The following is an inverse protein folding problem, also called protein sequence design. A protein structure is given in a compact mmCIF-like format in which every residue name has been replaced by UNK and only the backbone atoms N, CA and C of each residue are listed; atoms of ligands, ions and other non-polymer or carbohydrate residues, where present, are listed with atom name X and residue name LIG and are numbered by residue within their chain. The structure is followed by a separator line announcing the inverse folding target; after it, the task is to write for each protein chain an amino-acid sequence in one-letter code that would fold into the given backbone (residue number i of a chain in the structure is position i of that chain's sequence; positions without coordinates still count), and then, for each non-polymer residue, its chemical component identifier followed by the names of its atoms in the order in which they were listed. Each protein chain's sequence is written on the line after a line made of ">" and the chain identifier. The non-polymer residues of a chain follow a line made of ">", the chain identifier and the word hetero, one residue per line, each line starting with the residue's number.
data_IF_954759208411
#
_entry.id   IF_954759208411
#
_cell.length_a   1.000
_cell.length_b   1.000
_cell.length_c   1.000
_cell.angle_alpha   90.00
_cell.angle_beta   90.00
_cell.angle_gamma   90.00
#
_symmetry.space_group_name_H-M   'P 1'
#
loop_
_entity.id
_entity.type
_entity.pdbx_description
1 polymer ?
#
# COMPACT_ATOMS: atom_id res chain seq x y z
N UNK A 1 21.45 -21.81 0.16
CA UNK A 1 20.45 -22.46 -0.64
C UNK A 1 19.01 -21.73 -0.64
N UNK A 2 18.38 -21.40 -1.90
CA UNK A 2 17.46 -20.91 -2.03
C UNK A 2 16.14 -21.45 -1.44
N UNK A 3 15.29 -20.67 -0.30
CA UNK A 3 14.40 -21.35 0.34
C UNK A 3 13.15 -21.13 0.05
N UNK A 4 12.80 -20.20 -1.16
CA UNK A 4 11.63 -19.90 -1.73
C UNK A 4 12.06 -20.36 -3.45
N UNK A 5 10.89 -20.68 -3.92
CA UNK A 5 11.08 -21.46 -5.16
C UNK A 5 9.61 -20.67 -5.96
N UNK A 6 9.53 -19.75 -7.07
CA UNK A 6 8.68 -18.90 -7.51
C UNK A 6 8.45 -19.72 -9.07
N UNK A 7 7.29 -20.45 -9.36
CA UNK A 7 6.99 -20.87 -10.51
C UNK A 7 5.23 -20.36 -11.01
N UNK A 8 5.52 -19.24 -11.67
CA UNK A 8 4.19 -18.61 -12.42
C UNK A 8 3.56 -17.91 -11.02
N UNK A 9 2.62 -18.51 -10.63
CA UNK A 9 1.44 -18.03 -9.49
C UNK A 9 1.68 -19.08 -8.31
N UNK A 10 3.15 -19.74 -8.34
CA UNK A 10 3.10 -20.66 -7.29
C UNK A 10 4.26 -20.36 -6.17
N UNK A 11 4.23 -19.93 -5.20
CA UNK A 11 5.27 -20.18 -4.00
C UNK A 11 5.33 -21.49 -3.31
N UNK A 12 6.54 -21.99 -3.63
CA UNK A 12 7.14 -23.08 -2.84
C UNK A 12 7.76 -22.65 -1.72
N UNK A 13 7.63 -22.97 -0.46
CA UNK A 13 8.25 -22.54 0.68
C UNK A 13 8.98 -23.30 1.45
N UNK A 14 10.36 -23.76 1.75
CA UNK A 14 10.81 -24.70 2.64
C UNK A 14 11.18 -24.38 3.82
N UNK A 15 11.13 -25.29 5.01
CA UNK A 15 11.42 -25.44 6.18
C UNK A 15 13.09 -25.45 6.16
N UNK A 16 13.93 -24.41 6.13
CA UNK A 16 15.41 -24.68 6.83
C UNK A 16 15.76 -25.73 7.66
N UNK A 17 14.97 -26.18 8.81
CA UNK A 17 15.19 -27.28 9.31
C UNK A 17 14.42 -28.72 9.13
N UNK A 18 13.80 -28.65 8.38
CA UNK A 18 12.68 -29.91 7.75
C UNK A 18 12.46 -29.49 6.25
N UNK A 19 13.53 -29.75 5.31
CA UNK A 19 13.36 -29.91 3.80
C UNK A 19 12.68 -30.28 3.27
N UNK A 20 11.85 -31.48 3.54
CA UNK A 20 10.89 -32.09 3.21
C UNK A 20 9.64 -31.71 3.50
N UNK A 21 9.23 -30.40 4.69
CA UNK A 21 8.08 -29.46 4.84
C UNK A 21 8.35 -28.81 3.77
N UNK A 22 7.63 -29.31 2.75
CA UNK A 22 7.30 -28.34 1.51
C UNK A 22 5.60 -27.73 2.13
N UNK A 23 5.34 -25.77 2.22
CA UNK A 23 4.58 -25.35 1.96
C UNK A 23 4.48 -24.57 0.71
N UNK A 24 3.06 -24.84 0.24
CA UNK A 24 2.59 -24.65 -0.99
C UNK A 24 1.57 -23.42 -1.21
N UNK A 25 1.91 -22.37 -2.12
CA UNK A 25 0.96 -20.89 -1.81
C UNK A 25 0.47 -20.36 -3.25
N UNK A 26 -0.32 -20.00 -3.33
CA UNK A 26 -0.79 -19.46 -4.75
C UNK A 26 -1.46 -18.19 -4.53
N UNK A 27 -1.24 -16.82 -5.56
CA UNK A 27 -1.23 -16.07 -5.86
C UNK A 27 -2.17 -15.53 -7.02
N UNK A 28 -2.24 -14.29 -7.40
CA UNK A 28 -2.97 -13.75 -8.20
C UNK A 28 -1.46 -13.99 -9.70
N UNK A 29 -0.21 -13.15 -8.76
CA UNK A 29 1.22 -12.94 -9.45
C UNK A 29 1.98 -13.32 -8.19
N UNK A 30 3.00 -14.43 -8.61
CA UNK A 30 4.37 -14.14 -8.21
C UNK A 30 5.49 -13.91 -8.82
N UNK A 31 5.63 -12.78 -7.66
CA UNK A 31 7.29 -12.36 -8.61
C UNK A 31 8.51 -12.63 -7.98
N UNK A 32 9.78 -13.58 -8.98
CA UNK A 32 11.15 -13.39 -7.79
C UNK A 32 12.06 -12.55 -8.58
N UNK A 33 12.36 -11.37 -7.45
CA UNK A 33 12.80 -10.59 -7.42
C UNK A 33 14.11 -10.17 -6.68
N UNK A 34 14.68 -11.62 -6.64
CA UNK A 34 16.03 -12.15 -5.78
C UNK A 34 17.51 -11.74 -6.18
N UNK A 35 17.48 -12.74 -7.19
CA UNK A 35 18.49 -12.53 -8.71
C UNK A 35 18.32 -12.52 -9.87
N UNK A 36 18.84 -12.74 -10.51
CA UNK A 36 19.37 -12.66 -12.43
C UNK A 36 18.69 -11.17 -12.85
N UNK A 37 19.68 -10.30 -12.17
CA UNK A 37 19.73 -9.03 -12.53
C UNK A 37 20.36 -8.33 -13.01
N UNK A 38 20.99 -7.46 -13.76
CA UNK A 38 22.08 -6.83 -14.20
C UNK A 38 22.38 -5.12 -13.43
N UNK A 39 23.13 -4.72 -12.91
CA UNK A 39 22.92 -2.99 -12.35
C UNK A 39 23.57 -2.19 -13.85
N UNK A 40 22.52 -1.30 -14.02
CA UNK A 40 22.73 -0.01 -15.02
C UNK A 40 23.68 1.11 -14.28
N UNK A 41 23.85 1.89 -15.35
CA UNK A 41 24.71 3.13 -14.70
C UNK A 41 23.79 4.20 -13.60
N UNK A 42 22.73 4.23 -14.12
CA UNK A 42 21.70 5.20 -13.25
C UNK A 42 21.09 3.91 -12.03
N UNK A 43 22.01 2.86 -11.26
CA UNK A 43 21.48 1.74 -10.37
C UNK A 43 20.23 1.27 -10.74
N UNK A 44 19.49 1.13 -11.98
CA UNK A 44 18.09 0.16 -12.59
C UNK A 44 18.95 -1.30 -12.56
N UNK A 45 18.02 -2.00 -11.93
CA UNK A 45 18.32 -3.42 -12.07
C UNK A 45 17.07 -4.09 -13.68
N UNK A 46 17.81 -3.92 -14.45
CA UNK A 46 17.56 -5.11 -15.56
C UNK A 46 17.51 -6.69 -15.43
N UNK A 47 16.14 -7.06 -15.83
CA UNK A 47 16.01 -8.25 -15.88
C UNK A 47 17.37 -8.68 -17.15
N UNK A 48 18.15 -9.96 -16.25
CA UNK A 48 19.38 -10.65 -17.31
C UNK A 48 18.24 -11.84 -18.03
N UNK A 49 17.03 -12.52 -17.67
CA UNK A 49 16.55 -13.25 -18.06
C UNK A 49 14.59 -13.30 -17.79
N UNK A 50 13.36 -13.80 -18.05
CA UNK A 50 12.15 -13.67 -17.91
C UNK A 50 12.34 -13.77 -16.35
N UNK A 51 12.79 -14.45 -15.63
CA UNK A 51 12.64 -15.18 -13.97
C UNK A 51 12.69 -13.61 -13.18
N UNK A 52 13.24 -12.85 -13.57
CA UNK A 52 13.50 -11.57 -12.23
C UNK A 52 12.63 -10.56 -12.66
N UNK A 53 11.62 -10.11 -11.75
CA UNK A 53 10.89 -9.11 -12.09
C UNK A 53 10.95 -7.87 -11.64
N UNK A 54 11.47 -7.17 -12.36
CA UNK A 54 11.87 -5.81 -12.16
C UNK A 54 10.53 -5.04 -11.98
N UNK A 55 10.66 -3.47 -11.69
CA UNK A 55 9.72 -2.34 -10.92
C UNK A 55 8.69 -2.32 -12.26
N UNK A 56 9.12 -2.63 -13.68
CA UNK A 56 8.73 -2.13 -15.03
C UNK A 56 7.70 -3.29 -14.94
N UNK A 57 8.03 -4.51 -14.81
CA UNK A 57 6.94 -6.11 -14.22
C UNK A 57 6.00 -5.36 -13.49
N UNK A 58 6.18 -5.67 -12.47
CA UNK A 58 5.38 -5.09 -11.11
C UNK A 58 4.22 -4.37 -11.45
N UNK A 59 4.86 -3.06 -12.07
CA UNK A 59 3.84 -2.10 -12.34
C UNK A 59 2.65 -2.17 -13.71
N UNK A 60 3.38 -2.98 -14.56
CA UNK A 60 2.23 -3.29 -15.75
C UNK A 60 1.67 -4.32 -15.53
N UNK A 61 1.80 -4.98 -14.26
CA UNK A 61 0.57 -6.26 -13.94
C UNK A 61 -0.27 -5.68 -12.85
N UNK A 62 0.48 -4.89 -11.74
CA UNK A 62 -0.53 -4.19 -10.16
C UNK A 62 -0.60 -2.79 -11.31
N UNK A 63 0.33 -1.77 -10.98
CA UNK A 63 -0.16 -0.49 -11.06
C UNK A 63 -0.95 -0.33 -12.58
N UNK A 64 -0.64 -0.32 -13.81
CA UNK A 64 -1.98 -0.34 -14.86
C UNK A 64 -3.16 -0.46 -14.48
N UNK A 65 -3.53 -1.63 -13.98
CA UNK A 65 -5.04 -1.54 -13.17
C UNK A 65 -5.20 -0.81 -12.16
N UNK A 66 -4.39 -0.38 -11.80
CA UNK A 66 -4.89 0.90 -10.38
C UNK A 66 -4.57 2.14 -11.49
N UNK A 67 -4.23 2.55 -11.90
CA UNK A 67 -4.42 3.63 -13.31
C UNK A 67 -5.66 3.55 -14.05
N UNK A 68 -6.01 2.37 -14.63
CA UNK A 68 -7.16 2.26 -15.50
C UNK A 68 -8.84 2.73 -14.80
N UNK A 69 -8.60 1.89 -13.42
CA UNK A 69 -9.73 2.15 -12.11
C UNK A 69 -9.36 3.71 -12.18
N UNK A 70 -8.62 4.24 -11.92
CA UNK A 70 -8.76 5.55 -11.34
C UNK A 70 -9.50 6.57 -13.01
N UNK A 71 -8.87 6.58 -13.88
CA UNK A 71 -9.57 6.85 -15.07
C UNK A 71 -10.74 6.48 -15.09
N UNK A 72 -11.43 5.17 -15.01
CA UNK A 72 -12.67 5.01 -15.11
C UNK A 72 -13.38 5.47 -14.11
N UNK A 73 -12.94 6.56 -12.71
CA UNK A 73 -13.80 6.75 -12.00
C UNK A 73 -14.18 6.14 -10.51
N UNK A 74 -13.31 4.39 -10.20
CA UNK A 74 -13.24 3.98 -9.15
C UNK A 74 -12.02 4.07 -8.25
N UNK A 75 -12.41 3.86 -6.79
CA UNK A 75 -11.29 4.21 -5.98
C UNK A 75 -10.83 2.99 -6.02
N UNK A 76 -9.10 3.31 -5.87
CA UNK A 76 -8.45 1.86 -6.12
C UNK A 76 -7.29 2.03 -4.11
N UNK A 77 -7.02 0.83 -3.66
CA UNK A 77 -6.10 1.06 -2.81
C UNK A 77 -5.20 -0.48 -2.99
N UNK A 78 -3.74 0.20 -3.00
CA UNK A 78 -2.98 -0.85 -3.12
C UNK A 78 -1.90 -0.47 -1.48
N UNK A 79 -1.52 -1.78 -1.25
CA UNK A 79 -0.68 -1.68 -0.23
C UNK A 79 0.39 -2.51 -0.05
N UNK A 80 1.52 -2.55 0.79
CA UNK A 80 2.79 -3.69 0.80
C UNK A 80 2.25 -3.72 2.17
N UNK A 81 2.52 -5.28 1.78
CA UNK A 81 2.66 -5.94 3.53
C UNK A 81 4.11 -6.59 3.63
N UNK A 82 4.33 -7.05 4.93
CA UNK A 82 5.79 -8.16 5.49
C UNK A 82 6.43 -7.17 6.27
N UNK A 83 6.88 -8.24 6.74
CA UNK A 83 8.69 -8.03 7.79
C UNK A 83 9.33 -6.93 7.12
N UNK A 84 10.16 -6.48 8.30
CA UNK A 84 11.20 -4.72 8.34
C UNK A 84 12.34 -5.65 7.26
N UNK A 85 12.74 -4.77 6.00
CA UNK A 85 13.65 -4.83 5.49
C UNK A 85 13.03 -6.21 4.04
N UNK A 86 11.94 -6.57 3.69
CA UNK A 86 11.78 -7.56 2.59
C UNK A 86 11.22 -6.62 1.30
N UNK A 87 11.52 -5.17 1.06
CA UNK A 87 11.20 -4.97 0.13
C UNK A 87 10.02 -3.91 0.22
N UNK A 88 8.59 -4.18 0.77
CA UNK A 88 7.84 -3.01 1.43
C UNK A 88 8.07 -1.56 0.21
N UNK A 89 8.89 -0.77 1.00
CA UNK A 89 8.96 0.56 0.68
C UNK A 89 9.71 0.33 -1.00
N UNK A 90 10.96 -0.47 -1.30
CA UNK A 90 11.24 -0.29 -2.75
C UNK A 90 10.07 -0.87 -3.42
N UNK A 91 9.07 -1.60 -2.93
CA UNK A 91 7.18 -2.14 -4.02
C UNK A 91 6.58 -0.83 -4.19
N UNK A 92 6.67 0.27 -3.29
CA UNK A 92 5.87 1.19 -3.34
C UNK A 92 6.91 2.71 -3.64
N UNK A 93 7.61 3.25 -3.19
CA UNK A 93 8.55 4.21 -3.50
C UNK A 93 9.48 4.01 -4.60
N UNK A 94 10.22 2.60 -4.19
CA UNK A 94 11.60 2.69 -4.92
C UNK A 94 13.14 3.03 -4.63
N UNK A 95 14.14 2.87 -4.88
CA UNK A 95 15.05 3.47 -4.93
C UNK A 95 15.77 3.43 -6.14
N UNK A 96 16.68 4.48 -6.25
CA UNK A 96 17.67 4.73 -6.76
C UNK A 96 16.88 4.73 -8.54
N UNK A 97 17.52 4.12 -9.77
CA UNK A 97 16.88 4.09 -10.92
C UNK A 97 15.26 3.15 -10.85
N UNK A 98 15.22 2.21 -9.86
CA UNK A 98 14.08 1.90 -9.21
C UNK A 98 13.06 2.18 -9.04
N UNK A 99 12.65 3.28 -9.80
CA UNK A 99 11.00 3.66 -9.16
C UNK A 99 10.24 2.52 -9.26
N UNK A 100 8.97 2.76 -7.86
CA UNK A 100 8.08 1.43 -7.58
C UNK A 100 6.97 2.33 -8.13
N UNK A 101 5.80 1.38 -7.32
CA UNK A 101 4.22 1.81 -8.07
C UNK A 101 4.05 2.85 -8.05
N UNK A 102 4.59 4.07 -6.61
CA UNK A 102 3.46 5.58 -6.58
C UNK A 102 4.69 6.06 -7.82
N UNK A 103 5.77 6.36 -7.84
CA UNK A 103 5.98 7.71 -8.42
C UNK A 103 5.93 7.26 -10.56
N UNK A 104 5.96 6.43 -10.47
CA UNK A 104 5.72 5.28 -12.08
C UNK A 104 4.24 5.48 -12.28
N UNK A 105 3.39 5.42 -11.21
CA UNK A 105 1.64 5.23 -11.19
C UNK A 105 1.46 7.21 -11.62
N UNK A 106 2.27 8.19 -10.84
CA UNK A 106 2.02 9.25 -10.69
C UNK A 106 2.63 9.80 -12.63
N UNK A 107 3.62 9.15 -12.87
CA UNK A 107 4.29 9.36 -13.82
C UNK A 107 3.32 9.26 -15.34
N UNK A 108 2.95 8.15 -15.62
CA UNK A 108 1.59 7.87 -16.68
C UNK A 108 0.55 8.55 -16.18
N UNK A 109 0.28 8.74 -15.12
CA UNK A 109 -0.70 9.74 -15.10
C UNK A 109 -1.17 11.21 -15.42
N UNK A 110 -0.03 11.58 -15.24
CA UNK A 110 0.48 12.79 -15.58
C UNK A 110 0.61 13.08 -17.23
N UNK A 111 1.26 12.58 -17.95
CA UNK A 111 1.64 11.72 -19.29
C UNK A 111 0.24 11.76 -19.85
N UNK A 112 -0.63 11.13 -19.50
CA UNK A 112 -1.97 10.95 -19.90
C UNK A 112 -3.23 12.20 -19.58
N UNK A 113 -2.87 13.05 -18.82
CA UNK A 113 -3.63 14.02 -18.29
C UNK A 113 -3.20 14.59 -18.95
N UNK A 114 -1.98 15.08 -19.88
CA UNK A 114 -1.51 15.79 -20.86
C UNK A 114 -1.96 16.06 -22.40
N UNK A 115 -1.79 14.98 -22.87
CA UNK A 115 -2.50 14.31 -23.67
C UNK A 115 -3.91 14.38 -24.02
N UNK A 116 -4.82 14.07 -22.74
CA UNK A 116 -6.06 14.34 -22.87
C UNK A 116 -6.68 16.16 -22.44
N UNK A 117 -5.56 17.05 -22.22
CA UNK A 117 -5.71 18.12 -21.67
C UNK A 117 -5.82 18.93 -23.16
N UNK A 118 -5.07 18.48 -24.08
CA UNK A 118 -4.62 19.10 -25.38
C UNK A 118 -5.76 18.84 -26.35
N UNK A 119 -6.83 17.96 -25.71
CA UNK A 119 -7.95 17.31 -26.50
C UNK A 119 -9.50 18.15 -25.64
N UNK A 120 -8.96 19.40 -25.06
CA UNK A 120 -9.94 19.67 -23.73
C UNK A 120 -10.36 19.35 -22.65
N UNK A 121 -10.08 18.35 -22.00
CA UNK A 121 -10.03 17.70 -20.64
C UNK A 121 -9.81 18.39 -20.20
N UNK A 122 -10.79 18.48 -18.42
CA UNK A 122 -10.15 19.58 -17.44
C UNK A 122 -10.01 18.43 -16.39
N UNK A 123 -8.76 18.64 -15.29
CA UNK A 123 -8.55 17.24 -14.62
C UNK A 123 -7.85 18.16 -13.38
N UNK A 124 -8.06 17.95 -12.23
CA UNK A 124 -7.70 17.86 -10.93
C UNK A 124 -6.95 16.77 -9.86
N UNK A 125 -5.70 17.16 -9.51
CA UNK A 125 -5.08 15.95 -9.01
C UNK A 125 -4.86 16.65 -7.84
N UNK A 126 -5.24 15.88 -6.45
CA UNK A 126 -4.93 16.74 -5.14
C UNK A 126 -3.80 15.38 -4.55
N UNK A 127 -2.54 16.07 -3.98
CA UNK A 127 -1.56 14.80 -3.25
C UNK A 127 -2.13 15.35 -1.65
N UNK A 128 -1.95 14.21 -0.36
CA UNK A 128 -1.80 14.30 0.60
C UNK A 128 -1.05 13.08 0.89
N UNK A 129 -0.06 13.29 2.11
CA UNK A 129 1.35 12.27 2.27
C UNK A 129 0.88 12.52 3.88
N UNK A 130 1.17 11.10 4.30
CA UNK A 130 0.68 11.18 6.16
C UNK A 130 0.86 9.89 6.19
N UNK A 131 1.68 9.88 7.85
CA UNK A 131 1.76 8.56 8.60
C UNK A 131 0.54 8.26 10.09
N UNK A 132 0.71 7.37 10.17
CA UNK A 132 0.20 6.44 11.49
C UNK A 132 0.95 5.71 12.28
N UNK A 133 1.74 6.14 13.43
CA UNK A 133 2.12 5.85 14.07
C UNK A 133 1.76 5.83 15.62
N UNK A 134 1.49 4.70 15.94
CA UNK A 134 1.23 4.37 17.26
C UNK A 134 -0.55 4.94 17.41
N UNK A 135 -1.06 4.69 16.60
CA UNK A 135 -2.39 4.94 15.76
C UNK A 135 -2.57 6.80 16.17
N UNK A 136 -1.53 7.47 16.16
CA UNK A 136 -1.30 9.00 15.99
C UNK A 136 -1.54 8.83 14.33
N UNK A 137 -2.04 10.19 13.86
CA UNK A 137 -2.53 10.68 12.39
C UNK A 137 -1.18 11.45 12.46
N UNK A 138 0.10 11.40 11.64
CA UNK A 138 0.98 13.07 11.05
C UNK A 138 1.05 13.20 9.78
N UNK A 139 0.41 14.30 9.09
CA UNK A 139 0.44 14.67 8.06
C UNK A 139 1.79 15.11 7.56
N UNK A 140 2.04 14.72 6.65
CA UNK A 140 4.24 15.30 6.04
C UNK A 140 4.03 16.06 4.89
N UNK A 141 2.78 16.38 4.71
CA UNK A 141 2.89 17.81 3.37
C UNK A 141 2.32 18.97 4.33
N UNK A 142 2.06 18.86 6.05
CA UNK A 142 1.94 20.38 6.51
C UNK A 142 3.36 20.71 7.22
N UNK A 143 3.31 22.19 6.91
CA UNK A 143 4.31 22.80 7.52
C UNK A 143 3.52 22.77 9.17
N UNK A 144 2.61 22.85 9.68
CA UNK A 144 2.45 23.67 10.79
C UNK A 144 2.33 22.10 11.71
N UNK A 145 2.76 22.45 12.96
CA UNK A 145 3.07 21.46 14.21
C UNK A 145 1.67 20.46 14.05
N UNK A 146 2.25 19.11 14.43
CA UNK A 146 1.11 18.67 14.65
C UNK A 146 0.54 18.57 15.77
N UNK A 147 -0.33 18.31 15.36
CA UNK A 147 -1.32 18.41 17.29
C UNK A 147 -1.16 17.26 18.41
N UNK A 148 -1.04 17.65 19.97
CA UNK A 148 -0.80 16.85 20.63
C UNK A 148 -1.39 16.06 20.61
N UNK A 149 -1.15 14.39 20.16
CA UNK A 149 -1.94 13.25 20.27
C UNK A 149 -2.19 12.84 18.77
N UNK A 150 -1.82 13.69 17.74
CA UNK A 150 -1.97 13.40 15.87
C UNK A 150 -3.56 14.07 15.72
N UNK A 151 -3.84 13.92 14.15
CA UNK A 151 -4.88 14.35 13.49
C UNK A 151 -5.89 13.48 14.10
N UNK A 152 -7.01 13.85 13.87
CA UNK A 152 -8.26 13.14 14.20
C UNK A 152 -9.21 12.55 13.21
N UNK A 153 -9.37 11.42 13.37
CA UNK A 153 -10.01 10.67 12.56
C UNK A 153 -11.66 10.69 13.03
N UNK A 154 -12.42 10.89 11.73
CA UNK A 154 -14.07 11.45 11.41
C UNK A 154 -14.86 10.22 10.43
N UNK A 155 -15.78 10.36 11.10
CA UNK A 155 -16.76 9.19 9.72
C UNK A 155 -17.78 10.07 9.34
N UNK A 156 -17.83 10.32 7.98
CA UNK A 156 -18.74 11.08 7.36
C UNK A 156 -19.95 9.84 7.20
N UNK A 157 -21.16 10.36 6.67
CA UNK A 157 -22.16 9.46 7.38
C UNK A 157 -22.13 8.68 5.30
N UNK A 158 -21.40 9.81 4.27
CA UNK A 158 -21.60 8.55 3.22
C UNK A 158 -20.35 8.53 2.03
N UNK A 159 -19.13 9.33 3.11
CA UNK A 159 -18.06 8.37 2.23
C UNK A 159 -17.22 8.35 3.20
N UNK A 160 -17.31 8.03 4.69
CA UNK A 160 -16.70 6.69 5.77
C UNK A 160 -16.11 7.49 6.31
N UNK A 161 -14.80 6.81 6.28
CA UNK A 161 -13.88 7.66 7.23
C UNK A 161 -13.10 8.78 6.94
N UNK A 162 -12.65 9.64 7.22
CA UNK A 162 -11.30 10.44 6.62
C UNK A 162 -10.71 11.19 8.20
N UNK A 163 -9.51 11.80 7.91
CA UNK A 163 -8.80 12.46 8.77
C UNK A 163 -9.09 13.62 8.21
N UNK A 164 -9.93 14.41 10.01
CA UNK A 164 -10.43 15.73 9.64
C UNK A 164 -8.56 16.87 9.73
N UNK A 165 -8.75 18.16 8.95
CA UNK A 165 -7.57 18.86 8.96
C UNK A 165 -5.81 18.07 7.84
N UNK A 166 -6.14 16.88 7.49
CA UNK A 166 -5.33 16.26 6.75
C UNK A 166 -4.99 17.35 5.15
N UNK A 167 -3.81 17.86 5.08
CA UNK A 167 -3.49 18.48 4.02
C UNK A 167 -3.76 18.08 2.86
N UNK A 168 -4.48 18.84 1.61
CA UNK A 168 -4.49 18.51 0.27
C UNK A 168 -3.69 19.43 -0.85
N UNK A 169 -2.94 18.85 -1.44
CA UNK A 169 -2.28 19.65 -1.65
C UNK A 169 -2.24 19.60 -3.12
N UNK A 170 -3.02 20.44 -4.41
CA UNK A 170 -3.32 20.92 -5.81
C UNK A 170 -1.92 20.17 -6.49
N UNK A 171 -1.57 19.74 -7.45
CA UNK A 171 -0.60 19.43 -8.21
C UNK A 171 -1.15 18.86 -9.59
N UNK A 172 -0.41 20.33 -10.62
CA UNK A 172 -0.45 20.16 -12.12
C UNK A 172 0.24 19.54 -13.27
N UNK A 173 1.09 19.10 -12.31
CA UNK A 173 2.25 18.00 -13.11
C UNK A 173 3.32 17.01 -12.56
N UNK A 174 3.63 16.26 -13.27
CA UNK A 174 4.46 15.43 -12.42
C UNK A 174 5.90 15.70 -11.76
N UNK A 175 6.53 16.62 -11.97
CA UNK A 175 7.43 17.45 -11.07
C UNK A 175 6.80 18.40 -9.96
N UNK A 176 5.44 18.20 -10.40
CA UNK A 176 5.22 19.16 -8.59
C UNK A 176 4.78 17.90 -7.51
N UNK A 177 3.60 16.73 -8.25
CA UNK A 177 4.03 15.61 -7.36
C UNK A 177 4.72 14.78 -6.93
N UNK A 178 6.09 14.99 -7.86
CA UNK A 178 7.31 14.44 -7.37
C UNK A 178 7.97 15.28 -6.12
N UNK A 179 8.20 16.36 -6.60
CA UNK A 179 8.60 17.20 -5.02
C UNK A 179 7.89 17.76 -3.81
N UNK A 180 5.93 16.75 -4.25
CA UNK A 180 5.27 17.09 -2.87
C UNK A 180 6.27 15.50 -2.23
N UNK A 181 6.11 14.47 -2.64
CA UNK A 181 6.65 13.11 -2.83
C UNK A 181 8.20 13.27 -1.82
N UNK A 182 8.96 13.96 -2.70
CA UNK A 182 10.30 14.09 -1.94
C UNK A 182 9.86 15.11 -0.16
N UNK A 183 9.34 15.98 -0.46
CA UNK A 183 9.19 17.13 0.83
C UNK A 183 8.31 16.06 1.76
N UNK A 184 7.43 15.26 1.76
CA UNK A 184 6.86 14.13 2.56
C UNK A 184 7.77 13.05 3.49
N UNK A 185 9.09 12.74 2.07
CA UNK A 185 10.12 11.88 2.46
C UNK A 185 10.85 12.39 3.61
N UNK A 186 11.31 13.91 3.40
CA UNK A 186 12.00 14.32 4.08
C UNK A 186 11.80 14.72 5.64
N UNK A 187 10.56 14.99 5.28
CA UNK A 187 10.06 15.59 6.62
C UNK A 187 9.48 14.04 7.62
N UNK A 188 9.19 12.66 6.69
CA UNK A 188 9.24 11.36 7.41
C UNK A 188 10.40 11.29 8.37
N UNK A 189 11.52 11.69 7.48
CA UNK A 189 13.02 10.74 7.63
C UNK A 189 13.60 12.25 9.24
N UNK A 190 13.05 13.27 9.22
CA UNK A 190 13.32 14.22 10.29
C UNK A 190 12.26 13.90 11.67
N UNK A 191 10.78 13.05 11.00
CA UNK A 191 9.83 12.65 12.31
C UNK A 191 10.69 11.51 12.91
N UNK A 192 11.12 10.54 12.02
CA UNK A 192 11.50 9.59 13.11
C UNK A 192 12.74 9.87 13.98
N UNK A 193 13.43 10.39 13.38
CA UNK A 193 15.03 11.09 14.46
C UNK A 193 14.34 11.80 15.74
N UNK A 194 13.39 12.71 15.30
CA UNK A 194 12.88 13.38 17.05
C UNK A 194 12.16 12.78 17.64
N UNK A 195 11.41 11.43 17.22
CA UNK A 195 10.62 10.81 18.21
C UNK A 195 11.47 9.62 18.19
N UNK A 196 12.51 9.12 18.43
CA UNK A 196 13.16 8.11 18.11
C UNK A 196 12.54 6.52 17.54
N UNK A 197 11.54 7.12 16.60
CA UNK A 197 10.82 6.10 16.17
C UNK A 197 11.74 6.06 14.68
N UNK A 198 11.76 3.97 14.31
CA UNK A 198 12.23 3.74 13.28
C UNK A 198 10.94 3.86 12.14
N UNK A 199 11.57 4.45 10.94
CA UNK A 199 10.58 4.42 9.86
C UNK A 199 9.84 3.10 9.27
N UNK A 200 10.39 2.07 9.65
CA UNK A 200 9.22 0.61 9.67
C UNK A 200 9.04 0.80 10.21
N UNK A 201 7.98 1.46 11.92
CA UNK A 201 6.73 1.42 12.59
C UNK A 201 5.97 2.10 11.71
N UNK A 202 5.78 2.89 11.51
CA UNK A 202 4.92 3.56 10.71
C UNK A 202 4.54 3.55 10.07
N UNK A 203 2.81 3.49 9.81
CA UNK A 203 2.18 2.64 7.79
C UNK A 203 2.32 4.40 7.37
N UNK A 204 2.94 4.69 6.18
CA UNK A 204 2.97 5.63 5.10
C UNK A 204 2.16 5.06 4.11
N UNK A 205 0.76 6.55 4.17
CA UNK A 205 -0.07 6.89 3.15
C UNK A 205 0.18 7.89 2.52
N UNK A 206 0.57 7.31 1.04
CA UNK A 206 0.20 8.52 -0.40
C UNK A 206 -1.53 8.71 -0.62
N UNK A 207 -2.31 8.98 -0.91
CA UNK A 207 -3.72 9.35 -1.14
C UNK A 207 -3.53 10.44 -2.01
N UNK A 208 -4.19 10.23 -3.61
CA UNK A 208 -4.68 11.01 -4.19
C UNK A 208 -6.21 11.20 -4.91
N UNK A 209 -6.44 12.47 -4.95
CA UNK A 209 -7.61 12.14 -5.65
C UNK A 209 -7.55 13.10 -7.13
N UNK A 210 -8.39 12.25 -7.80
CA UNK A 210 -8.47 12.00 -9.42
C UNK A 210 -9.37 12.72 -9.30
N UNK A 211 -9.82 14.10 -9.70
CA UNK A 211 -11.22 14.78 -10.40
C UNK A 211 -10.89 15.02 -11.76
N UNK A 212 -11.93 14.38 -13.06
CA UNK A 212 -12.31 14.34 -14.38
C UNK A 212 -13.08 15.43 -14.59
N UNK A 213 -13.73 16.34 -15.17
CA UNK A 213 -14.34 16.95 -15.16
C UNK A 213 -14.69 17.29 -16.86
N UNK A 214 -15.83 17.03 -17.23
CA UNK A 214 -16.37 16.33 -18.83
C UNK A 214 -17.99 17.84 -18.56
N UNK A 215 -17.83 18.59 -20.00
CA UNK A 215 -19.08 19.11 -20.12
C UNK A 215 -20.57 18.21 -20.29
N UNK A 216 -21.27 18.51 -20.05
CA UNK A 216 -22.54 17.51 -20.48
C UNK A 216 -23.90 17.77 -21.45
N UNK A 217 -24.14 17.26 -22.59
CA UNK A 217 -24.94 17.88 -23.79
C UNK A 217 -25.78 18.38 -22.97
N UNK A 218 -26.43 19.94 -22.61
CA UNK A 218 -27.63 20.48 -22.59
C UNK A 218 -27.49 21.80 -21.19
N UNK A 219 -26.21 21.20 -21.09
CA UNK A 219 -25.58 22.49 -20.45
C UNK A 219 -24.97 21.88 -18.28
N UNK A 220 -23.84 22.80 -18.28
CA UNK A 220 -23.13 22.01 -16.93
C UNK A 220 -22.42 20.99 -17.10
N UNK A 221 -21.26 20.36 -15.56
CA UNK A 221 -20.59 19.94 -15.93
C UNK A 221 -20.87 18.34 -15.23
N UNK A 222 -19.87 16.96 -15.76
CA UNK A 222 -20.08 15.80 -14.85
C UNK A 222 -18.90 15.42 -14.33
N UNK A 223 -18.70 15.15 -12.81
CA UNK A 223 -17.90 15.27 -12.41
C UNK A 223 -17.60 13.78 -12.22
N UNK A 224 -16.13 13.66 -12.52
CA UNK A 224 -15.86 11.79 -12.18
C UNK A 224 -15.01 12.22 -11.00
N UNK A 225 -14.58 11.61 -9.84
CA UNK A 225 -13.54 11.22 -8.86
C UNK A 225 -13.17 10.17 -8.03
N UNK A 226 -11.97 9.72 -8.22
CA UNK A 226 -11.42 8.91 -7.95
C UNK A 226 -10.38 9.25 -6.73
N UNK A 227 -10.71 7.71 -5.71
CA UNK A 227 -9.85 7.91 -4.65
C UNK A 227 -8.65 6.58 -4.32
N UNK A 228 -6.98 7.58 -4.59
CA UNK A 228 -5.95 6.05 -4.74
C UNK A 228 -5.40 6.52 -3.65
N UNK A 229 -5.02 5.35 -2.86
CA UNK A 229 -4.20 5.26 -1.54
C UNK A 229 -3.16 4.35 -1.64
N UNK A 230 -2.15 4.45 -1.87
CA UNK A 230 -1.06 3.81 -1.79
C UNK A 230 -0.21 3.75 -0.95
N UNK A 231 0.01 2.81 -0.28
CA UNK A 231 0.19 2.58 1.33
C UNK A 231 1.36 1.37 1.70
N UNK A 232 2.68 2.15 2.08
CA UNK A 232 3.21 1.12 2.83
C UNK A 232 3.47 1.23 4.03
N UNK A 233 3.03 -0.22 4.54
CA UNK A 233 2.63 -0.64 5.99
C UNK A 233 4.05 -0.73 7.01
N UNK A 234 4.08 -0.67 7.91
CA UNK A 234 4.92 -0.96 8.86
C UNK A 234 5.18 -2.51 8.74
N UNK A 235 6.64 -3.01 9.37
CA UNK A 235 6.98 -4.28 9.28
C UNK A 235 6.11 -5.31 10.35
N UNK A 236 5.51 -6.29 9.45
CA UNK A 236 4.69 -7.43 10.30
C UNK A 236 5.21 -8.28 11.07
N UNK A 237 6.68 -8.00 11.72
CA UNK A 237 7.35 -8.93 12.56
C UNK A 237 6.89 -8.98 13.90
N UNK A 238 6.93 -10.05 14.23
CA UNK A 238 6.65 -9.48 15.92
C UNK A 238 7.80 -9.03 16.46
N UNK A 239 8.08 -8.07 17.67
CA UNK A 239 9.32 -7.90 18.32
C UNK A 239 9.25 -8.86 19.57
N UNK A 240 10.27 -9.64 19.01
CA UNK A 240 10.97 -10.55 20.21
C UNK A 240 11.56 -9.43 21.24
N UNK A 241 10.90 -9.86 22.28
CA UNK A 241 11.56 -9.21 23.26
C UNK A 241 12.52 -8.62 23.27
N UNK A 242 13.06 -7.27 23.12
CA UNK A 242 14.21 -6.86 22.61
C UNK A 242 14.00 -6.25 24.45
N UNK A 243 14.96 -6.45 25.29
CA UNK A 243 14.91 -5.95 26.38
C UNK A 243 15.18 -4.37 26.72
N UNK A 244 14.51 -4.01 26.48
CA UNK A 244 14.26 -2.39 26.05
C UNK A 244 13.26 -1.91 27.42
N UNK A 245 13.06 -1.40 28.28
CA UNK A 245 12.63 -1.19 29.47
C UNK A 245 10.79 -0.67 29.00
N UNK A 246 10.40 -1.09 29.15
CA UNK A 246 8.73 -0.42 29.14
C UNK A 246 7.95 0.27 28.26
N UNK A 247 8.75 1.54 27.66
CA UNK A 247 7.78 2.54 26.75
C UNK A 247 7.77 1.86 25.48
N UNK A 248 9.42 0.95 25.25
CA UNK A 248 9.43 0.03 23.59
C UNK A 248 8.60 -0.78 23.31
N UNK A 249 8.33 -1.64 24.87
CA UNK A 249 7.84 -2.70 24.32
C UNK A 249 5.89 -2.32 24.08
N UNK A 250 5.55 -1.23 24.73
CA UNK A 250 4.24 -0.51 24.71
C UNK A 250 3.93 0.04 23.06
N UNK A 251 4.71 0.54 22.47
CA UNK A 251 5.53 0.86 21.30
C UNK A 251 5.33 -0.42 20.38
N UNK A 252 5.56 -1.22 20.56
CA UNK A 252 5.72 -2.52 19.56
C UNK A 252 4.16 -3.14 19.95
N UNK A 253 3.46 -3.49 21.04
CA UNK A 253 2.59 -4.02 20.82
C UNK A 253 0.96 -2.80 20.46
N UNK A 254 1.29 -1.36 20.00
CA UNK A 254 0.41 -0.60 19.50
C UNK A 254 -0.04 -0.54 17.91
N UNK A 255 2.13 -0.77 17.90
CA UNK A 255 2.10 -0.92 16.15
C UNK A 255 1.74 -1.95 15.37
N UNK A 256 1.62 -3.67 16.36
CA UNK A 256 1.04 -4.61 15.84
C UNK A 256 -0.23 -4.26 16.09
N UNK A 257 -0.68 -4.04 17.14
CA UNK A 257 -2.58 -3.49 16.73
C UNK A 257 -2.62 -2.98 15.40
N UNK A 258 -2.85 -2.01 15.08
CA UNK A 258 -2.96 -1.90 13.59
C UNK A 258 -2.87 -3.20 12.38
N UNK A 259 -1.84 -4.16 12.33
CA UNK A 259 -1.61 -5.19 11.35
C UNK A 259 -2.16 -6.66 11.95
N UNK A 260 -2.13 -6.69 13.17
CA UNK A 260 -3.03 -7.60 13.94
C UNK A 260 -4.37 -7.47 13.22
N UNK A 261 -5.00 -5.75 13.87
CA UNK A 261 -6.55 -5.75 13.46
C UNK A 261 -6.63 -6.20 11.82
N UNK A 262 -5.74 -5.62 10.73
CA UNK A 262 -5.57 -6.05 9.40
C UNK A 262 -6.12 -6.92 9.42
N UNK A 263 -5.06 -8.61 10.08
CA UNK A 263 -5.78 -9.26 9.96
C UNK A 263 -6.82 -10.24 10.13
N UNK A 264 -7.42 -9.78 11.24
CA UNK A 264 -8.04 -9.79 11.83
C UNK A 264 -9.91 -9.23 11.22
N UNK A 265 -9.60 -8.65 10.13
CA UNK A 265 -10.44 -7.77 9.46
C UNK A 265 -10.42 -8.38 8.22
N UNK A 266 -9.59 -9.16 7.57
CA UNK A 266 -9.39 -9.66 6.60
C UNK A 266 -9.51 -11.20 6.49
N UNK A 267 -9.09 -11.84 8.02
CA UNK A 267 -10.03 -12.95 8.18
C UNK A 267 -11.55 -12.93 8.74
N UNK A 268 -12.12 -12.10 8.79
CA UNK A 268 -13.33 -11.91 9.60
C UNK A 268 -14.33 -11.45 8.15
N UNK A 269 -13.73 -10.84 7.30
CA UNK A 269 -14.34 -10.89 5.64
C UNK A 269 -14.01 -12.07 4.96
N UNK A 270 -13.50 -13.02 5.46
CA UNK A 270 -13.18 -14.74 4.70
C UNK A 270 -14.03 -15.43 5.01
N UNK A 271 -14.15 -14.99 6.27
CA UNK A 271 -15.13 -15.88 6.93
C UNK A 271 -17.00 -15.43 6.84
N UNK A 272 -17.05 -14.48 6.76
CA UNK A 272 -18.55 -14.04 6.33
C UNK A 272 -18.79 -14.29 4.70
N UNK A 273 -18.05 -14.50 3.62
CA UNK A 273 -17.84 -14.83 2.35
C UNK A 273 -18.58 -16.51 2.66
N UNK A 274 -17.95 -17.59 3.79
CA UNK A 274 -17.94 -18.50 3.43
C UNK A 274 -19.79 -19.33 4.49
N UNK A 275 -19.78 -18.10 5.40
CA UNK A 275 -21.06 -18.46 6.07
C UNK A 275 -22.09 -18.16 5.11
N UNK A 276 -23.17 -18.14 4.51
CA UNK A 276 -24.22 -18.29 4.30
C UNK A 276 -25.31 -17.74 5.37
N UNK A 277 -25.16 -16.41 5.60
CA UNK A 277 -26.19 -16.04 6.55
C UNK A 277 -25.74 -15.48 7.86
N UNK A 278 -24.61 -15.81 8.34
CA UNK A 278 -24.04 -15.26 9.25
C UNK A 278 -23.61 -14.01 9.66
N UNK A 279 -24.06 -12.86 10.22
CA UNK A 279 -23.52 -11.63 10.62
C UNK A 279 -22.01 -11.83 11.21
N UNK A 280 -21.00 -11.67 10.68
CA UNK A 280 -20.00 -11.66 11.33
C UNK A 280 -19.58 -10.35 11.53
N UNK A 281 -19.30 -9.74 12.73
CA UNK A 281 -18.69 -7.91 12.41
C UNK A 281 -17.59 -7.78 12.53
N UNK A 282 -17.21 -7.12 11.51
CA UNK A 282 -16.33 -6.73 10.71
C UNK A 282 -15.32 -5.43 12.02
N UNK A 283 -14.21 -5.65 12.68
CA UNK A 283 -13.46 -4.88 13.78
C UNK A 283 -12.90 -3.81 13.17
N UNK A 284 -13.45 -3.11 11.88
CA UNK A 284 -13.04 -1.83 11.15
C UNK A 284 -12.55 -0.55 12.32
N UNK A 285 -13.24 -0.93 13.10
CA UNK A 285 -12.79 0.36 14.44
C UNK A 285 -11.62 0.08 14.80
N UNK A 286 -11.14 -1.12 15.57
CA UNK A 286 -10.21 -1.36 16.40
C UNK A 286 -8.83 -0.52 16.00
N UNK A 287 -8.99 -0.19 14.80
CA UNK A 287 -7.40 0.70 14.43
C UNK A 287 -7.99 1.80 13.39
N UNK A 288 -7.12 3.03 13.58
CA UNK A 288 -7.03 4.11 12.68
C UNK A 288 -6.67 3.59 11.70
N UNK A 289 -5.57 2.74 11.35
CA UNK A 289 -5.81 1.99 9.98
C UNK A 289 -6.52 1.32 9.42
N UNK A 290 -7.16 0.25 10.18
CA UNK A 290 -8.45 -0.61 9.49
C UNK A 290 -9.67 0.63 9.05
N UNK A 291 -9.41 1.78 10.02
CA UNK A 291 -10.71 2.56 9.96
C UNK A 291 -10.64 3.39 8.46
N UNK A 292 -9.52 3.51 8.19
CA UNK A 292 -9.16 4.14 6.95
C UNK A 292 -9.42 3.12 5.68
N UNK A 293 -9.16 2.02 5.79
CA UNK A 293 -8.49 0.79 4.74
C UNK A 293 -10.11 0.58 4.72
N UNK A 294 -11.34 1.17 5.32
CA UNK A 294 -12.50 0.43 5.70
C UNK A 294 -13.03 0.07 4.44
N UNK A 295 -13.71 1.18 3.53
CA UNK A 295 -13.52 1.00 1.90
C UNK A 295 -12.98 0.56 0.80
N UNK A 296 -11.47 0.27 1.20
CA UNK A 296 -10.79 -1.13 0.42
C UNK A 296 -11.21 -2.22 0.98
N UNK A 297 -11.25 -2.67 1.83
CA UNK A 297 -11.02 -3.60 2.55
C UNK A 297 -13.08 -4.46 2.40
N UNK A 298 -13.85 -3.81 2.33
CA UNK A 298 -15.32 -4.03 2.20
C UNK A 298 -16.27 -3.41 1.72
N UNK A 299 -15.56 -2.10 1.35
CA UNK A 299 -16.62 -1.18 -0.07
C UNK A 299 -16.24 -1.27 -1.43
N UNK A 300 -16.61 -0.40 -1.49
CA UNK A 300 -16.48 -0.22 -3.52
C UNK A 300 -15.04 0.33 -4.11
N UNK A 301 -14.00 -0.21 -3.37
CA UNK A 301 -13.07 0.07 -4.06
C UNK A 301 -12.18 -1.26 -4.69
N UNK A 302 -11.21 -1.60 -6.02
CA UNK A 302 -10.38 -2.19 -6.31
C UNK A 302 -8.95 -2.33 -5.51
N UNK A 303 -8.47 -3.47 -4.53
CA UNK A 303 -7.90 -3.38 -3.76
C UNK A 303 -6.60 -4.58 -4.21
N UNK A 304 -5.55 -4.18 -3.90
CA UNK A 304 -4.41 -4.59 -3.90
C UNK A 304 -3.55 -5.07 -3.10
N UNK A 305 -3.12 -5.72 -2.97
CA UNK A 305 -1.81 -5.87 -1.69
C UNK A 305 -0.39 -6.81 -2.15
N UNK A 306 0.87 -6.55 -1.99
CA UNK A 306 1.61 -6.57 -2.37
C UNK A 306 2.51 -7.72 -0.85
N UNK A 307 2.59 -8.87 -1.20
CA UNK A 307 2.94 -9.36 0.15
C UNK A 307 4.50 -9.30 -0.09
N UNK A 308 5.37 -8.95 0.61
CA UNK A 308 6.74 -8.53 0.23
C UNK A 308 7.19 -9.48 1.09
N UNK A 309 8.06 -10.63 0.53
CA UNK A 309 8.86 -11.56 1.41
C UNK A 309 10.12 -11.74 1.53
N UNK A 310 11.06 -12.41 2.57
CA UNK A 310 12.57 -12.40 3.18
C UNK A 310 12.39 -13.63 1.82
N UNK A 311 14.13 -14.73 1.10
CA UNK A 311 14.36 -15.25 0.94
C UNK A 311 15.50 -15.27 2.12
N UNK A 312 15.63 -15.41 2.80
CA UNK A 312 16.35 -15.49 3.87
C UNK A 312 15.88 -17.13 4.76
N UNK A 313 16.60 -17.60 5.17
CA UNK A 313 16.52 -19.06 6.58
C UNK A 313 15.80 -18.55 8.02
N UNK A 314 16.86 -17.03 7.97
CA UNK A 314 16.33 -16.42 9.54
C UNK A 314 15.14 -16.17 9.83
N UNK A 315 14.88 -15.83 8.33
CA UNK A 315 12.91 -14.97 8.41
C UNK A 315 12.19 -16.21 8.01
N UNK A 316 12.58 -16.99 8.16
CA UNK A 316 11.62 -18.25 7.89
C UNK A 316 9.90 -18.36 8.91
N UNK A 317 9.66 -17.95 9.58
CA UNK A 317 8.65 -17.90 10.27
C UNK A 317 7.75 -16.16 9.75
N UNK A 318 8.08 -15.62 9.89
CA UNK A 318 7.95 -14.54 9.42
C UNK A 318 7.89 -14.49 8.01
N UNK A 319 8.29 -14.97 6.79
CA UNK A 319 8.09 -15.11 5.65
C UNK A 319 6.78 -16.09 5.19
N UNK A 320 7.07 -16.69 6.32
CA UNK A 320 5.79 -18.10 6.55
C UNK A 320 4.15 -17.30 6.80
N UNK A 321 4.28 -16.26 7.75
CA UNK A 321 3.37 -15.27 8.56
C UNK A 321 2.49 -14.69 7.61
N UNK A 322 3.60 -13.63 6.79
CA UNK A 322 3.15 -13.04 5.54
C UNK A 322 2.47 -13.87 4.53
N UNK A 323 2.90 -14.82 4.31
CA UNK A 323 2.07 -15.53 3.14
C UNK A 323 1.10 -16.23 3.39
N UNK A 324 1.09 -16.61 5.02
CA UNK A 324 -0.50 -17.29 5.47
C UNK A 324 -1.45 -16.09 5.30
N UNK A 325 -0.90 -14.86 5.87
CA UNK A 325 -1.82 -13.40 6.09
C UNK A 325 -2.59 -13.35 4.49
N UNK A 326 -1.52 -13.63 3.18
CA UNK A 326 -1.64 -12.99 2.04
C UNK A 326 -2.18 -13.76 1.46
N UNK A 327 -2.60 -15.07 1.84
CA UNK A 327 -3.94 -16.02 1.00
C UNK A 327 -5.07 -15.58 1.73
N UNK A 328 -5.35 -14.59 3.01
CA UNK A 328 -6.70 -14.44 3.24
C UNK A 328 -7.08 -13.46 2.30
N UNK A 329 -6.48 -12.66 1.51
CA UNK A 329 -6.78 -11.28 0.54
C UNK A 329 -7.28 -12.22 -0.38
N UNK A 330 -7.14 -13.07 -1.23
CA UNK A 330 -7.37 -13.64 -2.30
C UNK A 330 -8.87 -14.01 -2.89
N UNK A 331 -9.76 -13.37 -2.00
CA UNK A 331 -11.09 -14.05 -2.08
C UNK A 331 -12.21 -12.94 -2.71
N UNK A 332 -12.60 -13.78 -4.18
CA UNK A 332 -13.63 -13.26 -5.24
C UNK A 332 -13.71 -11.85 -5.26
N UNK A 333 -14.38 -11.14 -4.01
CA UNK A 333 -15.65 -10.20 -3.90
C UNK A 333 -14.66 -8.85 -3.94
N UNK A 334 -13.19 -8.84 -3.65
CA UNK A 334 -12.31 -7.47 -4.29
C UNK A 334 -12.17 -7.53 -5.60
N UNK A 335 -12.59 -8.53 -7.02
CA UNK A 335 -12.18 -8.41 -8.39
C UNK A 335 -13.73 -7.70 -8.88
N UNK A 336 -15.06 -7.87 -8.50
CA UNK A 336 -16.02 -8.22 -9.41
C UNK A 336 -17.33 -7.25 -8.91
N UNK A 337 -16.71 -6.06 -8.01
CA UNK A 337 -18.08 -5.25 -7.62
C UNK A 337 -17.78 -3.39 -8.84
N UNK A 338 -16.40 -3.54 -9.34
CA UNK A 338 -16.34 -2.33 -10.52
C UNK A 338 -16.81 -2.36 -11.64
N UNK A 339 -18.19 -3.55 -11.44
CA UNK A 339 -18.70 -3.55 -13.25
C UNK A 339 -20.31 -3.15 -13.00
N UNK A 340 -20.63 -3.05 -12.12
CA UNK A 340 -22.19 -2.62 -11.70
C UNK A 340 -23.21 -1.29 -11.45
#
# INVERSE_FOLDING_TARGET
>A
MNFAFIFCNYIIYRDPNNPSDEKWFTFDHSYWSHDGYEEGKNGYLSPVDERYADQKRVFADLGKGVLDNAWAGYNCSLFAYGQTGSGKSYSIVGFKGNKGIVPTFCEELFKKIEEKKEKGGQFEVFVSMFEIYCEKIRDLLSAKEPPKGGLKLREHPKTGFYVENLSSSPVNSYKEIEAKMEEGTKNRTIAATNMNATSSRAHTIVKLIFVQKSPKTGGGTTTKKSEINLVDLAGSERQRDAGTEGDRMKEGIVINQSLSTLGRVIKALHEQQGSKGKKVQIPYRDSVLTCLLKNALGGNSKTIMIAAISPADINYDETLSTLRSAKFCLIPRFADRAKS
#
